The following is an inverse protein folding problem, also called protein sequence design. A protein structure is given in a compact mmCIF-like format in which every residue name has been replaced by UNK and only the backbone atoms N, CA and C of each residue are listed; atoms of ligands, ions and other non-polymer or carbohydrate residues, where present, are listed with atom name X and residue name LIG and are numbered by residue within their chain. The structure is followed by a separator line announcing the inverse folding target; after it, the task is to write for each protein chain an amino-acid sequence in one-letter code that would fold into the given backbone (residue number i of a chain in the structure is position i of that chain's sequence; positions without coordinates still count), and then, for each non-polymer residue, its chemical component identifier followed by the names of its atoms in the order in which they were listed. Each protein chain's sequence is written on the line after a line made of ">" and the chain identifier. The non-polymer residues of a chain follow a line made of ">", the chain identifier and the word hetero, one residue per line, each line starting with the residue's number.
data_IF_510945424486
#
_entry.id   IF_510945424486
#
_cell.length_a   1.000
_cell.length_b   1.000
_cell.length_c   1.000
_cell.angle_alpha   90.00
_cell.angle_beta   90.00
_cell.angle_gamma   90.00
#
_symmetry.space_group_name_H-M   'P 1'
#
loop_
_entity.id
_entity.type
_entity.pdbx_description
1 polymer ?
#
# COMPACT_ATOMS: atom_id res chain seq x y z
N UNK A 1 34.59 4.39 -32.13
CA UNK A 1 35.02 2.89 -31.92
C UNK A 1 33.65 2.37 -31.92
N UNK A 2 32.59 3.29 -30.99
CA UNK A 2 31.05 2.88 -30.76
C UNK A 2 30.21 3.55 -31.83
N UNK A 3 30.04 4.04 -32.83
CA UNK A 3 29.31 4.30 -33.99
C UNK A 3 28.65 3.10 -35.02
N UNK A 4 29.47 2.15 -35.36
CA UNK A 4 29.15 1.03 -36.02
C UNK A 4 28.39 -0.15 -35.12
N UNK A 5 28.72 -0.12 -33.84
CA UNK A 5 27.77 -0.66 -32.78
C UNK A 5 26.46 -0.36 -32.35
N UNK A 6 26.12 1.19 -32.65
CA UNK A 6 25.03 1.97 -32.61
C UNK A 6 23.89 1.89 -33.45
N UNK A 7 25.04 1.73 -34.64
CA UNK A 7 24.10 1.78 -36.00
C UNK A 7 23.62 -0.06 -35.95
N UNK A 8 24.26 -0.54 -35.65
CA UNK A 8 23.85 -2.20 -35.40
C UNK A 8 22.66 -2.44 -35.00
N UNK A 9 22.98 -1.81 -33.33
CA UNK A 9 21.75 -1.96 -32.65
C UNK A 9 20.87 -1.20 -32.33
N UNK A 10 20.60 0.19 -33.78
CA UNK A 10 19.75 0.50 -33.74
C UNK A 10 18.58 -0.14 -35.13
N UNK A 11 19.19 -0.36 -35.84
CA UNK A 11 18.32 -2.00 -36.93
C UNK A 11 17.83 -2.79 -36.42
N UNK A 12 19.05 -3.44 -35.40
CA UNK A 12 18.13 -4.69 -34.89
C UNK A 12 16.76 -4.14 -33.90
N UNK A 13 17.18 -3.05 -33.58
CA UNK A 13 15.98 -2.33 -32.66
C UNK A 13 14.79 -2.04 -33.25
N UNK A 14 15.03 -1.75 -34.75
CA UNK A 14 14.21 -1.56 -35.75
C UNK A 14 13.04 -2.73 -36.07
N UNK A 15 13.99 -4.08 -36.34
CA UNK A 15 13.30 -5.13 -36.92
C UNK A 15 12.72 -5.71 -35.70
N UNK A 16 13.26 -5.24 -34.20
CA UNK A 16 12.30 -6.01 -33.30
C UNK A 16 10.77 -5.07 -33.01
N UNK A 17 11.01 -3.99 -33.07
CA UNK A 17 9.69 -2.96 -33.48
C UNK A 17 9.03 -3.53 -34.35
N UNK A 18 8.93 -4.12 -35.38
CA UNK A 18 8.39 -4.95 -36.90
C UNK A 18 7.79 -5.95 -36.85
N UNK A 19 8.41 -6.77 -35.42
CA UNK A 19 7.76 -7.87 -34.80
C UNK A 19 6.83 -7.52 -34.17
N UNK A 20 6.08 -8.30 -33.69
CA UNK A 20 4.59 -8.13 -32.58
C UNK A 20 5.49 -7.81 -30.87
N UNK A 21 4.89 -6.36 -30.64
CA UNK A 21 5.81 -5.57 -29.76
C UNK A 21 5.67 -6.54 -28.52
N UNK A 22 4.46 -7.37 -28.14
CA UNK A 22 4.32 -8.37 -26.99
C UNK A 22 5.24 -9.35 -26.82
N UNK A 23 5.92 -9.44 -27.69
CA UNK A 23 6.72 -10.94 -27.45
C UNK A 23 8.11 -10.51 -27.62
N UNK A 24 8.32 -8.71 -27.82
CA UNK A 24 9.83 -8.17 -28.13
C UNK A 24 10.44 -7.37 -27.20
N UNK A 25 9.36 -6.34 -26.39
CA UNK A 25 9.38 -5.41 -25.69
C UNK A 25 10.17 -5.89 -24.46
N UNK A 26 10.01 -6.30 -24.16
CA UNK A 26 12.05 -7.00 -22.84
C UNK A 26 12.92 -6.27 -23.58
N UNK A 27 13.25 -7.12 -25.00
CA UNK A 27 14.34 -6.63 -26.03
C UNK A 27 14.52 -5.58 -26.31
N UNK A 28 13.54 -5.01 -26.53
CA UNK A 28 13.45 -3.38 -27.11
C UNK A 28 13.85 -2.79 -25.84
N UNK A 29 13.15 -2.62 -25.04
CA UNK A 29 13.91 -2.09 -23.55
C UNK A 29 15.39 -1.84 -23.19
N UNK A 30 15.67 -3.45 -23.51
CA UNK A 30 17.20 -3.63 -23.24
C UNK A 30 18.55 -3.37 -24.12
N UNK A 31 17.55 -3.00 -25.20
CA UNK A 31 18.51 -2.13 -26.52
C UNK A 31 18.35 -0.98 -26.23
N UNK A 32 17.21 -0.27 -25.69
CA UNK A 32 17.23 1.61 -25.55
C UNK A 32 17.70 1.36 -24.42
N UNK A 33 18.62 0.87 -23.47
CA UNK A 33 19.57 1.17 -22.43
C UNK A 33 21.16 0.91 -23.15
N UNK A 34 20.96 -0.22 -23.76
CA UNK A 34 22.77 -0.18 -24.24
C UNK A 34 22.92 1.12 -25.30
N UNK A 35 21.80 1.43 -26.10
CA UNK A 35 21.78 2.42 -26.87
C UNK A 35 22.51 3.86 -26.40
N UNK A 36 21.52 3.93 -25.20
CA UNK A 36 21.59 5.31 -24.07
C UNK A 36 23.19 5.23 -23.71
N UNK A 37 23.56 3.87 -23.05
CA UNK A 37 24.72 3.72 -22.59
C UNK A 37 26.28 4.13 -23.21
N UNK A 38 25.69 3.37 -24.55
CA UNK A 38 26.87 3.92 -25.32
C UNK A 38 27.09 5.33 -26.56
N UNK A 39 25.82 6.05 -26.21
CA UNK A 39 25.58 7.72 -26.86
C UNK A 39 26.22 8.55 -25.59
N UNK A 40 25.94 8.41 -24.27
CA UNK A 40 26.77 9.65 -23.41
C UNK A 40 27.09 8.87 -22.21
N UNK A 41 29.08 8.73 -22.79
CA UNK A 41 29.81 8.50 -21.53
C UNK A 41 29.54 9.49 -20.74
N UNK A 42 28.58 9.67 -19.90
CA UNK A 42 28.36 10.73 -18.54
C UNK A 42 28.30 9.54 -17.66
N UNK A 43 29.04 9.94 -16.41
CA UNK A 43 29.30 9.09 -15.48
C UNK A 43 27.81 9.51 -14.65
N UNK A 44 27.19 8.27 -15.22
CA UNK A 44 25.37 8.20 -14.30
C UNK A 44 25.42 6.78 -13.03
N UNK A 45 26.61 7.00 -12.35
CA UNK A 45 25.78 5.34 -10.95
C UNK A 45 24.94 5.02 -11.24
N UNK A 46 25.18 3.88 -11.66
CA UNK A 46 24.05 2.66 -12.08
C UNK A 46 23.21 2.98 -10.83
N UNK A 47 21.88 3.24 -11.29
CA UNK A 47 20.57 2.60 -10.34
C UNK A 47 20.51 1.49 -10.83
N UNK A 48 21.10 0.28 -10.19
CA UNK A 48 20.35 -1.28 -10.56
C UNK A 48 18.98 -1.23 -10.68
N UNK A 49 18.16 -1.64 -11.75
CA UNK A 49 16.82 -2.30 -10.95
C UNK A 49 16.90 -2.97 -10.05
N UNK A 50 17.39 -2.52 -8.76
CA UNK A 50 16.21 -2.66 -7.47
C UNK A 50 15.28 -2.47 -7.96
N UNK A 51 14.65 -4.10 -8.19
CA UNK A 51 12.93 -4.22 -7.86
C UNK A 51 12.91 -3.89 -6.77
N UNK A 52 12.49 -2.39 -6.31
CA UNK A 52 12.07 -1.58 -5.12
C UNK A 52 11.11 -2.78 -4.42
N UNK A 53 11.40 -3.91 -3.86
CA UNK A 53 10.57 -4.78 -2.63
C UNK A 53 10.01 -3.32 -1.96
N UNK A 54 8.61 -3.25 -2.12
CA UNK A 54 8.06 -2.32 -1.46
C UNK A 54 7.96 -2.52 0.01
N UNK A 55 9.28 -1.58 0.64
CA UNK A 55 9.14 -2.07 2.06
C UNK A 55 7.95 -1.98 2.81
N UNK A 56 7.47 -2.77 3.23
CA UNK A 56 6.12 -3.50 4.38
C UNK A 56 5.89 -1.80 5.16
N UNK A 57 5.66 -0.88 4.94
CA UNK A 57 5.23 -0.09 6.37
C UNK A 57 5.18 -0.81 7.10
N UNK A 58 5.64 -0.17 8.60
CA UNK A 58 5.56 -0.71 9.76
C UNK A 58 3.96 -0.40 10.13
N UNK A 59 3.68 -0.71 10.89
CA UNK A 59 2.49 -0.01 12.21
C UNK A 59 2.06 1.11 12.00
N UNK A 60 3.21 1.85 13.12
CA UNK A 60 3.44 3.02 13.14
C UNK A 60 3.27 3.84 11.71
N UNK A 61 4.01 3.81 10.81
CA UNK A 61 4.25 4.41 9.57
C UNK A 61 2.41 4.14 8.92
N UNK A 62 1.99 2.95 8.69
CA UNK A 62 0.99 3.46 8.14
C UNK A 62 -0.04 4.13 8.97
N UNK A 63 0.09 4.18 10.34
CA UNK A 63 -0.70 5.06 11.18
C UNK A 63 -0.59 6.23 10.69
N UNK A 64 0.90 6.93 10.60
CA UNK A 64 1.13 8.28 10.51
C UNK A 64 0.77 8.22 8.97
N UNK A 65 0.69 7.80 7.73
CA UNK A 65 -0.34 7.86 6.69
C UNK A 65 -1.60 8.10 6.45
N UNK A 66 -2.15 6.94 7.38
CA UNK A 66 -3.73 7.35 7.64
C UNK A 66 -4.29 8.76 8.29
N UNK A 67 -3.31 9.13 9.31
CA UNK A 67 -3.35 10.84 9.75
C UNK A 67 -3.17 11.67 9.26
N UNK A 68 -2.34 11.50 8.10
CA UNK A 68 -1.86 12.52 6.40
C UNK A 68 -3.18 12.08 5.65
N UNK A 69 -3.68 11.48 5.73
CA UNK A 69 -4.97 10.98 4.78
C UNK A 69 -4.19 11.02 3.19
N UNK A 70 -2.86 9.81 3.50
CA UNK A 70 -2.21 9.71 2.17
C UNK A 70 -2.06 8.44 1.57
N UNK A 71 -3.59 7.81 1.50
CA UNK A 71 -3.65 6.30 0.98
C UNK A 71 -3.25 5.56 0.16
N UNK A 72 -2.49 6.71 -0.65
CA UNK A 72 -1.85 5.65 -1.95
C UNK A 72 -0.35 4.84 -1.62
N UNK A 73 0.35 5.62 -0.30
CA UNK A 73 1.26 4.80 0.46
C UNK A 73 1.03 3.84 1.61
N UNK A 74 -0.40 3.24 1.93
CA UNK A 74 -0.47 1.98 2.88
C UNK A 74 -0.12 1.04 2.15
N UNK A 75 0.51 0.55 3.41
CA UNK A 75 0.67 -0.90 2.68
C UNK A 75 0.41 -2.50 3.35
N UNK A 76 0.54 -3.46 3.16
CA UNK A 76 -0.33 -4.25 3.91
C UNK A 76 -1.43 -4.70 4.30
N UNK A 77 -2.23 -3.56 4.11
CA UNK A 77 -3.87 -3.66 3.99
C UNK A 77 -4.85 -4.16 3.17
N UNK A 78 -6.01 -4.57 3.99
CA UNK A 78 -7.49 -4.77 2.38
C UNK A 78 -8.52 -3.53 2.51
N UNK A 79 -8.63 -3.43 3.51
CA UNK A 79 -9.83 -2.12 3.91
C UNK A 79 -9.78 -0.46 3.03
N UNK A 80 -10.51 -0.47 2.70
CA UNK A 80 -10.66 0.75 1.61
C UNK A 80 -10.42 2.08 3.18
N UNK A 81 -9.38 2.40 3.07
CA UNK A 81 -9.36 3.61 4.12
C UNK A 81 -10.13 5.13 3.73
N UNK A 82 -10.52 4.94 2.67
CA UNK A 82 -10.76 6.11 2.20
C UNK A 82 -12.61 6.56 2.37
N UNK A 83 -13.06 5.54 2.78
CA UNK A 83 -14.54 5.44 3.44
C UNK A 83 -14.21 5.48 5.10
N UNK A 84 -13.75 5.94 5.56
CA UNK A 84 -13.18 5.87 7.16
C UNK A 84 -13.02 7.20 7.82
N UNK A 85 -13.81 8.23 7.23
CA UNK A 85 -13.40 9.88 7.34
C UNK A 85 -13.40 9.96 8.69
N UNK A 86 -14.31 9.41 9.66
CA UNK A 86 -14.37 10.02 10.95
C UNK A 86 -14.70 8.46 11.74
N UNK A 87 -14.29 8.21 13.31
CA UNK A 87 -14.70 7.41 14.46
C UNK A 87 -15.98 6.87 13.88
N UNK A 88 -16.86 7.41 13.52
CA UNK A 88 -18.38 6.88 13.70
C UNK A 88 -18.62 6.18 12.35
N UNK A 89 -17.56 6.08 11.48
CA UNK A 89 -17.79 5.82 10.01
C UNK A 89 -17.05 3.81 10.51
N UNK A 90 -15.83 4.27 11.49
CA UNK A 90 -15.37 2.38 11.87
C UNK A 90 -16.85 2.14 12.77
N UNK A 91 -17.27 2.57 13.53
CA UNK A 91 -18.26 1.90 14.86
C UNK A 91 -19.53 1.69 13.85
N UNK A 92 -19.91 2.25 12.75
CA UNK A 92 -20.87 1.59 12.06
C UNK A 92 -20.32 0.40 10.77
N UNK A 93 -19.38 0.88 10.17
CA UNK A 93 -18.58 -0.95 10.08
C UNK A 93 -18.65 -2.25 10.63
N UNK A 94 -18.09 -1.81 11.87
CA UNK A 94 -17.57 -3.12 12.78
C UNK A 94 -19.66 -3.48 13.51
N UNK A 95 -20.20 -2.48 13.51
CA UNK A 95 -21.89 -2.78 14.03
C UNK A 95 -22.87 -3.60 13.42
N UNK A 96 -22.67 -3.03 12.17
CA UNK A 96 -23.30 -2.91 10.59
C UNK A 96 -23.10 -4.84 10.19
N UNK A 97 -21.86 -5.01 10.39
CA UNK A 97 -21.30 -6.32 9.57
C UNK A 97 -21.39 -7.69 10.72
N UNK A 98 -21.68 -8.85 10.38
CA UNK A 98 -21.17 -9.89 11.22
C UNK A 98 -19.62 -10.14 10.95
N UNK A 99 -19.19 -10.36 12.30
CA UNK A 99 -17.96 -10.43 13.03
C UNK A 99 -16.80 -11.29 11.78
N UNK A 100 -17.10 -12.57 11.35
CA UNK A 100 -16.92 -13.49 10.86
C UNK A 100 -16.79 -12.80 9.01
N UNK A 101 -17.54 -11.64 8.72
CA UNK A 101 -17.25 -11.27 7.47
C UNK A 101 -15.99 -10.06 7.57
N UNK A 102 -15.89 -9.30 8.98
CA UNK A 102 -15.32 -8.00 9.22
C UNK A 102 -13.89 -8.95 9.21
N UNK A 103 -13.30 -10.12 10.39
CA UNK A 103 -12.47 -10.83 10.56
C UNK A 103 -12.03 -11.56 8.69
N UNK A 104 -12.93 -11.82 7.73
CA UNK A 104 -12.48 -12.44 6.51
C UNK A 104 -12.10 -11.18 5.62
N UNK A 105 -12.26 -10.06 5.23
CA UNK A 105 -12.63 -8.65 4.82
C UNK A 105 -10.40 -7.98 5.25
N UNK A 106 -10.91 -7.99 6.60
CA UNK A 106 -9.96 -6.99 7.39
C UNK A 106 -8.50 -7.92 6.97
N UNK A 107 -7.42 -7.29 7.48
CA UNK A 107 -6.28 -7.90 7.88
C UNK A 107 -5.90 -7.62 9.42
N UNK A 108 -5.11 -8.51 9.82
CA UNK A 108 -4.17 -7.76 11.79
C UNK A 108 -4.04 -6.56 11.62
N UNK A 109 -3.67 -6.35 9.98
CA UNK A 109 -2.74 -4.95 10.61
C UNK A 109 -4.35 -3.77 10.61
N UNK A 110 -5.45 -4.05 9.30
CA UNK A 110 -6.48 -3.45 9.46
C UNK A 110 -7.03 -3.25 10.57
N UNK A 111 -6.99 -4.39 11.66
CA UNK A 111 -8.14 -4.55 12.93
C UNK A 111 -7.07 -3.43 13.72
N UNK A 112 -5.95 -3.54 14.18
CA UNK A 112 -5.16 -2.53 14.87
C UNK A 112 -5.33 -1.40 14.57
N UNK A 113 -5.22 -0.99 13.32
CA UNK A 113 -5.51 0.28 12.45
C UNK A 113 -6.68 1.10 12.89
N UNK A 114 -7.60 0.56 12.93
CA UNK A 114 -8.97 0.61 13.23
C UNK A 114 -9.57 0.85 14.31
N UNK A 115 -8.03 0.18 15.40
CA UNK A 115 -8.62 0.43 16.57
C UNK A 115 -8.14 1.54 17.27
N UNK A 116 -6.80 1.85 17.13
CA UNK A 116 -6.03 3.20 17.01
C UNK A 116 -6.42 4.38 16.81
N UNK A 117 -7.75 4.39 15.39
CA UNK A 117 -7.81 5.90 14.34
C UNK A 117 -9.17 5.76 16.12
N UNK A 118 -10.22 4.73 16.39
CA UNK A 118 -11.00 4.50 16.67
C UNK A 118 -11.43 5.39 18.73
N UNK A 119 -9.46 4.59 19.11
CA UNK A 119 -9.20 5.46 20.47
C UNK A 119 -8.46 6.61 20.48
N UNK A 120 -7.62 7.08 19.44
CA UNK A 120 -6.84 8.11 19.15
C UNK A 120 -5.54 7.38 19.72
N UNK A 121 -5.37 5.94 20.05
CA UNK A 121 -4.18 5.07 20.33
C UNK A 121 -2.81 5.09 19.71
N UNK A 122 -2.28 5.66 19.94
CA UNK A 122 -0.63 5.67 18.53
C UNK A 122 0.06 4.29 18.92
N UNK A 123 -0.44 3.19 19.94
CA UNK A 123 0.43 2.26 20.25
C UNK A 123 -0.13 1.15 19.94
N UNK A 124 0.52 0.51 19.21
CA UNK A 124 0.39 -0.97 18.77
C UNK A 124 -0.32 -2.39 19.14
N UNK A 125 -1.61 -2.19 19.16
CA UNK A 125 -2.12 -3.16 19.65
C UNK A 125 -2.09 -4.97 19.46
N UNK A 126 -1.45 -5.67 20.81
CA UNK A 126 -1.11 -7.13 20.31
C UNK A 126 -2.54 -8.24 20.60
N UNK A 127 -2.51 -9.13 19.11
CA UNK A 127 -3.29 -10.24 19.44
C UNK A 127 -3.22 -10.47 17.94
N UNK A 128 -4.19 -11.81 17.96
CA UNK A 128 -4.82 -12.21 17.06
C UNK A 128 -6.23 -11.75 16.49
N UNK A 129 -6.99 -12.01 15.05
CA UNK A 129 -8.15 -11.10 14.67
C UNK A 129 -8.87 -11.19 15.29
N UNK A 130 -9.60 -12.24 15.82
CA UNK A 130 -10.57 -12.26 16.75
C UNK A 130 -10.70 -11.70 18.32
N UNK A 131 -9.08 -11.66 19.02
CA UNK A 131 -8.98 -10.57 20.00
C UNK A 131 -9.34 -9.31 19.91
N UNK A 132 -8.49 -8.93 18.34
CA UNK A 132 -8.27 -7.61 17.77
C UNK A 132 -9.95 -7.19 17.72
N UNK A 133 -10.42 -7.85 17.21
CA UNK A 133 -12.09 -7.41 16.89
C UNK A 133 -13.01 -7.39 18.19
N UNK A 134 -12.66 -8.57 19.09
CA UNK A 134 -13.52 -8.36 20.56
C UNK A 134 -13.00 -6.98 21.04
N UNK A 135 -11.56 -6.35 21.23
CA UNK A 135 -10.70 -4.99 21.38
C UNK A 135 -11.56 -3.77 21.27
N UNK A 136 -11.77 -3.88 19.56
CA UNK A 136 -12.90 -2.95 19.28
C UNK A 136 -14.34 -2.85 19.57
N UNK A 137 -14.92 -3.64 19.57
CA UNK A 137 -15.95 -3.93 19.56
C UNK A 137 -16.57 -3.65 20.99
N UNK A 138 -15.42 -4.29 22.16
CA UNK A 138 -15.79 -3.67 23.75
C UNK A 138 -15.54 -2.14 23.81
N UNK A 139 -14.56 -1.52 23.21
CA UNK A 139 -14.45 -0.01 23.26
C UNK A 139 -15.68 0.59 22.66
N UNK A 140 -16.21 0.39 21.64
CA UNK A 140 -17.38 1.06 20.84
C UNK A 140 -18.64 0.71 22.13
N UNK A 141 -18.76 -0.42 22.72
CA UNK A 141 -19.74 -0.86 23.28
C UNK A 141 -19.58 0.03 24.49
N UNK A 142 -18.23 0.20 25.13
CA UNK A 142 -17.96 0.95 26.17
C UNK A 142 -18.30 2.48 26.21
N UNK A 143 -17.62 3.22 24.99
CA UNK A 143 -18.58 4.79 24.15
C UNK A 143 -19.90 5.06 24.28
N UNK A 144 -20.84 3.82 23.67
CA UNK A 144 -22.29 4.10 23.69
C UNK A 144 -22.81 4.20 25.27
N UNK A 145 -22.21 3.30 25.90
CA UNK A 145 -22.54 3.11 27.82
C UNK A 145 -22.60 4.32 28.27
N UNK A 146 -21.42 5.49 27.70
CA UNK A 146 -20.71 6.55 28.67
C UNK A 146 -21.70 7.66 28.12
N UNK A 147 -22.00 7.81 26.72
CA UNK A 147 -23.22 8.47 25.36
C UNK A 147 -24.39 8.16 26.57
N UNK A 148 -24.74 7.36 26.89
CA UNK A 148 -26.14 6.85 27.32
C UNK A 148 -26.29 7.32 28.40
N UNK A 149 -25.29 7.00 29.87
CA UNK A 149 -25.35 7.64 30.79
C UNK A 149 -25.26 9.55 31.24
N UNK A 150 -24.61 10.18 30.07
CA UNK A 150 -24.40 11.58 29.78
C UNK A 150 -25.84 12.42 29.33
N UNK A 151 -26.72 11.41 28.84
CA UNK A 151 -27.95 11.79 28.18
C UNK A 151 -29.36 11.82 29.24
N UNK A 152 -28.97 10.91 30.37
CA UNK A 152 -29.76 10.83 31.42
C UNK A 152 -29.48 11.62 32.47
N UNK A 153 -28.79 12.51 32.41
CA UNK A 153 -27.99 13.58 33.69
C UNK A 153 -28.60 14.54 32.85
#
# INVERSE_FOLDING_TARGET
>A
MNDEIVIYLTKLKKIYLSIDPKVMGKEIVKLDRLLNELKNPVEISSPKPVSKKQTKNTFMENYQILLKKDYKNLTGIKLNYESFTNSENIVAYIETKPKESVIKEATALDLKLLYSLLTGDEKEIKGKKNDLYEAIYRNIRARRRGEAFMKTV
#
